data_IF_770920937648
#
_entry.id   IF_770920937648
#
_cell.length_a   1.000
_cell.length_b   1.000
_cell.length_c   1.000
_cell.angle_alpha   90.00
_cell.angle_beta   90.00
_cell.angle_gamma   90.00
#
_symmetry.space_group_name_H-M   'P 1'
#
loop_
_entity.id
_entity.type
_entity.pdbx_description
1 polymer ?
#
# COMPACT_ATOMS: atom_id res chain seq x y z
N UNK A 1 14.05 2.79 -16.84
CA UNK A 1 13.97 1.50 -16.24
C UNK A 1 12.61 0.21 -16.18
N UNK A 2 12.42 -0.47 -16.54
CA UNK A 2 11.28 -1.15 -16.05
C UNK A 2 10.77 -1.63 -14.95
N UNK A 3 10.02 -1.24 -14.18
CA UNK A 3 9.12 -1.30 -12.81
C UNK A 3 9.70 -3.15 -12.68
N UNK A 4 9.53 -3.91 -13.59
CA UNK A 4 9.77 -5.23 -13.89
C UNK A 4 10.88 -5.73 -12.89
N UNK A 5 12.17 -5.18 -12.91
CA UNK A 5 13.03 -5.46 -12.51
C UNK A 5 12.86 -4.63 -11.07
N UNK A 6 12.47 -3.65 -10.78
CA UNK A 6 12.37 -3.45 -9.17
C UNK A 6 11.33 -4.21 -8.59
N UNK A 7 10.31 -5.04 -8.96
CA UNK A 7 9.49 -5.41 -8.60
C UNK A 7 10.29 -6.92 -8.53
N UNK A 8 10.87 -7.22 -8.95
CA UNK A 8 11.87 -9.23 -8.93
C UNK A 8 12.68 -8.66 -7.94
N UNK A 9 13.60 -7.78 -7.78
CA UNK A 9 14.45 -6.80 -6.76
C UNK A 9 13.58 -7.11 -5.47
N UNK A 10 12.96 -6.03 -5.60
CA UNK A 10 11.76 -5.90 -3.86
C UNK A 10 11.61 -7.25 -3.78
N UNK A 11 10.91 -7.96 -4.37
CA UNK A 11 10.40 -9.58 -3.98
C UNK A 11 11.68 -10.18 -3.39
N UNK A 12 12.83 -10.38 -4.24
CA UNK A 12 13.86 -11.47 -3.35
C UNK A 12 14.57 -10.54 -2.59
N UNK A 13 14.67 -9.14 -1.98
CA UNK A 13 15.11 -9.19 -0.58
C UNK A 13 14.46 -9.46 0.21
N UNK A 14 12.64 -9.25 -0.23
CA UNK A 14 11.88 -9.36 1.38
C UNK A 14 11.43 -10.86 1.25
N UNK A 15 12.19 -11.91 0.29
CA UNK A 15 11.54 -13.04 0.76
C UNK A 15 12.95 -14.01 0.73
N UNK A 16 14.08 -13.67 0.20
CA UNK A 16 15.09 -14.32 0.63
C UNK A 16 15.63 -15.00 1.89
N UNK A 17 14.77 -14.50 3.01
CA UNK A 17 14.61 -14.87 4.65
C UNK A 17 16.13 -16.12 4.76
N UNK A 18 16.90 -15.41 4.45
CA UNK A 18 18.66 -16.23 4.58
C UNK A 18 18.62 -16.47 6.25
N UNK A 19 17.84 -16.44 6.97
CA UNK A 19 17.82 -16.72 8.68
C UNK A 19 16.54 -16.70 8.64
N UNK A 20 15.84 -17.85 9.29
CA UNK A 20 14.11 -18.64 9.46
C UNK A 20 13.81 -17.41 10.72
N UNK A 21 14.66 -16.67 11.25
CA UNK A 21 13.80 -15.69 12.06
C UNK A 21 13.40 -14.75 11.50
N UNK A 22 13.90 -14.32 10.43
CA UNK A 22 13.41 -12.86 9.70
C UNK A 22 12.36 -13.62 9.40
N UNK A 23 11.42 -14.45 8.54
CA UNK A 23 10.20 -15.12 7.93
C UNK A 23 8.93 -15.08 9.39
N UNK A 24 9.99 -15.64 10.87
CA UNK A 24 9.00 -15.37 11.72
C UNK A 24 8.87 -14.23 11.83
N UNK A 25 9.68 -13.42 12.00
CA UNK A 25 9.69 -11.72 12.62
C UNK A 25 8.69 -10.62 11.65
N UNK A 26 8.53 -10.89 9.93
CA UNK A 26 8.13 -10.93 9.16
C UNK A 26 6.31 -11.06 9.22
N UNK A 27 6.25 -12.80 9.38
CA UNK A 27 4.84 -13.08 9.71
C UNK A 27 4.25 -12.48 11.15
N UNK A 28 5.49 -12.42 12.37
CA UNK A 28 4.59 -11.39 13.15
C UNK A 28 4.13 -10.60 13.43
N UNK A 29 4.77 -9.46 12.20
CA UNK A 29 4.52 -8.06 11.85
C UNK A 29 3.58 -8.50 11.13
N UNK A 30 3.24 -8.59 10.11
CA UNK A 30 2.14 -8.86 9.40
C UNK A 30 1.01 -9.21 9.87
N UNK A 31 1.27 -9.76 10.96
CA UNK A 31 -0.69 -10.58 11.94
C UNK A 31 -0.78 -9.32 12.99
N UNK A 32 0.32 -8.64 13.20
CA UNK A 32 0.25 -7.49 13.97
C UNK A 32 -0.44 -6.10 13.45
N UNK A 33 -0.46 -6.12 12.23
CA UNK A 33 -0.95 -4.94 11.43
C UNK A 33 -2.00 -5.05 10.65
N UNK A 34 -2.61 -6.50 10.72
CA UNK A 34 -3.69 -6.80 9.94
C UNK A 34 -4.58 -6.68 11.30
N UNK A 35 -4.26 -7.25 12.22
CA UNK A 35 -5.24 -6.62 14.02
C UNK A 35 -5.93 -4.99 13.90
N UNK A 36 -4.68 -4.47 13.51
CA UNK A 36 -4.93 -2.89 13.61
C UNK A 36 -6.15 -2.65 12.27
N UNK A 37 -6.10 -3.42 11.23
CA UNK A 37 -6.92 -2.66 9.92
C UNK A 37 -8.23 -3.51 10.36
N UNK A 38 -8.78 -4.64 11.43
CA UNK A 38 -9.65 -4.75 11.36
C UNK A 38 -10.83 -3.95 12.36
N UNK A 39 -10.31 -3.54 12.90
CA UNK A 39 -10.73 -2.47 14.04
C UNK A 39 -11.92 -1.20 13.05
N UNK A 40 -11.63 -0.68 11.94
CA UNK A 40 -12.19 0.36 11.31
C UNK A 40 -12.55 -0.38 9.75
N UNK A 41 -12.78 -1.21 8.91
CA UNK A 41 -13.25 -1.71 7.78
C UNK A 41 -13.75 -0.50 6.86
N UNK A 42 -14.51 0.18 7.50
CA UNK A 42 -14.83 1.35 6.80
C UNK A 42 -14.07 2.58 6.11
N UNK A 43 -12.32 2.89 7.12
CA UNK A 43 -11.33 3.27 6.74
C UNK A 43 -10.62 2.63 5.37
N UNK A 44 -10.71 1.56 5.38
CA UNK A 44 -10.02 0.94 3.85
C UNK A 44 -10.32 1.48 2.67
N UNK A 45 -11.39 2.02 2.33
CA UNK A 45 -12.38 2.14 1.13
C UNK A 45 -11.92 3.80 1.18
N UNK A 46 -11.98 4.84 1.88
CA UNK A 46 -11.71 5.44 2.21
C UNK A 46 -9.85 5.94 1.86
N UNK A 47 -9.10 4.89 2.44
CA UNK A 47 -7.51 5.07 1.96
C UNK A 47 -7.03 4.93 1.29
N UNK A 48 -8.07 3.74 0.01
CA UNK A 48 -7.71 3.72 -1.14
C UNK A 48 -8.15 4.78 -2.19
N UNK A 49 -9.26 5.48 -1.76
CA UNK A 49 -9.32 6.77 -2.38
C UNK A 49 -8.34 7.87 -1.72
N UNK A 50 -7.91 8.62 -0.84
CA UNK A 50 -6.60 9.11 -0.96
C UNK A 50 -5.75 8.56 -1.68
N UNK A 51 -5.22 7.80 -1.86
CA UNK A 51 -4.44 6.95 -2.58
C UNK A 51 -4.22 7.56 -4.22
N UNK A 52 -5.73 7.12 -4.51
CA UNK A 52 -6.11 7.46 -5.65
C UNK A 52 -5.62 9.09 -5.78
N UNK A 53 -6.40 10.28 -4.96
CA UNK A 53 -6.28 11.57 -5.09
C UNK A 53 -4.54 11.63 -5.18
N UNK A 54 -4.17 11.60 -3.83
CA UNK A 54 -2.82 11.65 -4.11
C UNK A 54 -1.92 11.83 -5.00
N UNK A 55 -2.10 10.32 -6.19
CA UNK A 55 -2.01 10.27 -7.04
C UNK A 55 -2.01 11.48 -8.50
N UNK A 56 -2.84 12.69 -7.79
CA UNK A 56 -3.29 13.32 -9.06
C UNK A 56 -1.85 14.18 -9.30
N UNK A 57 -2.27 14.56 -10.98
CA UNK A 57 -0.61 15.19 -11.42
C UNK A 57 -1.42 16.68 -11.99
N UNK A 58 -0.79 17.72 -12.04
CA UNK A 58 -0.96 19.07 -12.27
C UNK A 58 -2.53 19.64 -12.00
N UNK A 59 -2.56 19.16 -10.92
CA UNK A 59 -4.59 19.26 -10.55
C UNK A 59 -5.20 19.19 -11.45
N UNK A 60 -5.07 17.79 -12.31
CA UNK A 60 -6.06 17.10 -13.02
C UNK A 60 -6.93 16.46 -11.94
N UNK A 61 -8.22 15.79 -12.38
CA UNK A 61 -9.26 14.91 -11.14
C UNK A 61 -8.79 14.00 -11.72
N UNK A 62 -8.66 13.22 -10.79
CA UNK A 62 -8.65 11.38 -10.78
C UNK A 62 -9.80 10.88 -11.07
N UNK A 63 -9.68 9.79 -11.76
CA UNK A 63 -10.95 9.28 -12.11
C UNK A 63 -10.59 7.53 -11.59
N UNK A 64 -11.71 7.15 -10.76
CA UNK A 64 -11.51 6.29 -9.42
C UNK A 64 -12.83 5.09 -10.33
N UNK A 65 -12.42 3.78 -10.49
CA UNK A 65 -13.19 2.36 -10.64
C UNK A 65 -13.07 1.94 -9.34
N UNK A 66 -14.27 1.21 -9.19
CA UNK A 66 -14.67 0.39 -8.16
C UNK A 66 -15.45 -0.82 -8.85
N UNK A 67 -15.34 -1.90 -8.79
CA UNK A 67 -15.88 -2.81 -9.11
C UNK A 67 -15.69 -4.30 -8.49
N UNK A 68 -16.97 -5.36 -7.75
CA UNK A 68 -16.81 -6.17 -7.64
C UNK A 68 -16.55 -7.60 -8.74
N UNK A 69 -15.97 -7.98 -8.44
CA UNK A 69 -16.04 -9.35 -9.73
C UNK A 69 -15.83 -10.42 -8.56
N UNK A 70 -16.74 -11.05 -8.62
CA UNK A 70 -17.46 -12.43 -7.93
C UNK A 70 -16.28 -12.04 -6.38
N UNK A 71 -15.61 -12.76 -5.93
CA UNK A 71 -15.28 -12.30 -4.30
C UNK A 71 -13.99 -11.74 -4.29
N UNK A 72 -13.93 -10.66 -5.33
CA UNK A 72 -12.49 -9.89 -5.72
C UNK A 72 -13.46 -8.34 -5.74
N UNK A 73 -12.48 -7.42 -5.06
CA UNK A 73 -12.44 -6.14 -4.88
C UNK A 73 -11.67 -5.49 -6.16
N UNK A 74 -11.75 -4.96 -6.98
CA UNK A 74 -11.22 -4.30 -7.91
C UNK A 74 -11.25 -2.67 -8.07
N UNK A 75 -10.13 -2.16 -7.42
CA UNK A 75 -9.75 -0.33 -8.03
C UNK A 75 -8.36 -0.49 -8.70
N UNK A 76 -9.25 0.72 -9.09
CA UNK A 76 -8.57 1.36 -9.79
C UNK A 76 -8.36 2.96 -10.32
N UNK A 77 -7.35 3.51 -10.49
CA UNK A 77 -7.43 5.06 -10.65
C UNK A 77 -6.88 5.77 -11.70
N UNK A 78 -6.91 6.70 -12.36
CA UNK A 78 -6.29 7.38 -13.90
C UNK A 78 -5.33 8.38 -13.32
N UNK A 79 -4.78 8.33 -11.94
CA UNK A 79 -3.69 9.17 -11.59
C UNK A 79 -2.15 8.21 -11.76
N UNK A 80 -0.75 9.04 -11.56
CA UNK A 80 0.18 9.20 -11.84
C UNK A 80 0.63 7.15 -11.71
N UNK A 81 1.19 7.06 -13.02
CA UNK A 81 1.95 5.63 -12.93
C UNK A 81 2.61 5.48 -11.90
N UNK A 82 2.47 3.88 -10.73
CA UNK A 82 3.44 3.83 -9.99
C UNK A 82 5.10 4.43 -10.37
N UNK A 83 5.94 4.52 -9.65
CA UNK A 83 7.17 4.56 -9.39
C UNK A 83 8.04 3.46 -8.51
N UNK A 84 9.46 3.44 -9.08
CA UNK A 84 9.87 2.40 -7.83
C UNK A 84 9.60 2.93 -6.46
N UNK A 85 9.77 4.61 -6.00
CA UNK A 85 9.63 4.36 -4.47
C UNK A 85 7.97 3.99 -4.24
N UNK A 86 7.20 3.94 -5.37
CA UNK A 86 5.66 3.35 -4.68
C UNK A 86 5.64 2.07 -4.27
N UNK A 87 6.44 1.31 -5.12
CA UNK A 87 6.80 -0.07 -5.08
C UNK A 87 7.26 -0.40 -3.79
N UNK A 88 7.97 0.65 -3.21
CA UNK A 88 9.03 0.13 -1.87
C UNK A 88 8.27 0.74 -0.90
N UNK A 89 7.60 1.47 -0.89
CA UNK A 89 6.22 2.24 0.49
C UNK A 89 4.87 1.64 0.30
N UNK A 90 4.81 0.30 -0.60
CA UNK A 90 3.50 -0.87 -1.05
C UNK A 90 4.57 -2.18 0.14
N UNK A 91 5.33 -2.34 -0.74
CA UNK A 91 5.91 -3.76 -0.25
C UNK A 91 6.87 -3.66 0.75
N UNK A 92 7.06 -2.35 1.63
CA UNK A 92 7.79 -2.28 3.11
C UNK A 92 7.04 -2.63 4.09
N UNK A 93 7.28 -3.68 5.15
CA UNK A 93 6.33 -3.55 6.58
C UNK A 93 7.01 -2.78 7.43
N UNK A 94 7.55 -1.90 7.06
CA UNK A 94 7.82 -0.79 8.09
C UNK A 94 8.37 0.30 8.01
N UNK A 95 7.61 0.92 6.51
CA UNK A 95 7.76 2.67 6.08
C UNK A 95 6.13 2.80 5.96
N UNK A 96 5.56 2.56 6.94
CA UNK A 96 4.29 3.56 7.15
C UNK A 96 4.80 5.08 7.55
N UNK A 97 5.05 5.76 6.45
CA UNK A 97 5.38 7.20 6.55
C UNK A 97 4.73 8.43 7.05
N UNK A 98 3.27 7.53 7.80
CA UNK A 98 2.38 8.43 8.97
C UNK A 98 3.05 8.01 10.74
N UNK A 99 4.22 8.54 10.08
CA UNK A 99 4.61 8.89 11.25
C UNK A 99 3.64 9.52 12.40
N UNK A 100 2.76 9.22 13.68
CA UNK A 100 1.92 9.91 14.52
C UNK A 100 1.74 11.50 14.01
N UNK A 101 0.64 11.60 13.15
CA UNK A 101 -0.62 12.30 13.11
C UNK A 101 -1.62 12.17 13.21
N UNK A 102 -2.06 11.33 14.32
CA UNK A 102 -3.47 11.61 15.24
C UNK A 102 -3.91 12.97 15.54
N UNK A 103 -3.90 14.07 14.72
CA UNK A 103 -4.11 15.14 15.10
C UNK A 103 -5.26 15.96 13.45
N UNK A 104 -4.66 15.54 12.38
CA UNK A 104 -5.23 16.41 11.57
C UNK A 104 -6.68 15.64 10.73
N UNK A 105 -8.02 15.16 11.49
CA UNK A 105 -8.73 15.20 10.91
C UNK A 105 -9.99 15.99 10.90
N UNK A 106 -9.66 16.97 10.94
CA UNK A 106 -10.52 18.63 10.96
C UNK A 106 -9.59 20.00 10.16
N UNK A 107 -9.40 19.57 9.23
CA UNK A 107 -9.80 21.22 8.59
C UNK A 107 -10.03 20.99 7.04
#
# INVERSE_FOLDING_TARGET
MSLKTDIEKIFSDNTNYANPSQAVNQASSLNALSGDLYTDSKRFIYELLQNADDSSQNNEAVKVWIKILDDNLVVAHSGRPFTTRDLQGICNVNNGTKKSDLNDIYK
#
